data_IF_634252117314
#
_entry.id   IF_634252117314
#
_cell.length_a   1.000
_cell.length_b   1.000
_cell.length_c   1.000
_cell.angle_alpha   90.00
_cell.angle_beta   90.00
_cell.angle_gamma   90.00
#
_symmetry.space_group_name_H-M   'P 1'
#
loop_
_entity.id
_entity.type
_entity.pdbx_description
1 polymer ?
#
# COMPACT_ATOMS: atom_id res chain seq x y z
N UNK A 1 13.80 16.18 -53.33
CA UNK A 1 12.42 16.92 -52.51
C UNK A 1 11.93 14.85 -51.71
N UNK A 2 12.02 13.83 -52.73
CA UNK A 2 11.47 12.60 -52.20
C UNK A 2 12.09 11.98 -50.43
N UNK A 3 13.24 12.36 -51.14
CA UNK A 3 14.28 11.96 -49.71
C UNK A 3 13.95 12.99 -48.43
N UNK A 4 13.40 14.08 -48.41
CA UNK A 4 12.97 15.22 -47.42
C UNK A 4 12.50 14.72 -46.56
N UNK A 5 11.29 13.93 -47.65
CA UNK A 5 9.27 13.83 -46.79
C UNK A 5 9.63 12.28 -46.12
N UNK A 6 10.84 11.29 -46.85
CA UNK A 6 10.83 10.05 -45.75
C UNK A 6 11.23 10.77 -44.31
N UNK A 7 12.43 11.43 -44.49
CA UNK A 7 12.84 11.39 -43.50
C UNK A 7 11.79 11.94 -42.28
N UNK A 8 11.17 13.36 -42.48
CA UNK A 8 10.39 13.98 -41.92
C UNK A 8 9.16 13.14 -40.89
N UNK A 9 8.79 12.17 -42.23
CA UNK A 9 7.95 10.76 -41.95
C UNK A 9 8.40 10.10 -41.08
N UNK A 10 9.71 9.91 -40.92
CA UNK A 10 10.43 8.86 -39.83
C UNK A 10 10.70 9.26 -38.21
N UNK A 11 10.78 11.01 -38.85
CA UNK A 11 10.68 11.22 -36.90
C UNK A 11 9.54 11.64 -36.77
N UNK A 12 8.77 11.64 -37.45
CA UNK A 12 7.16 12.08 -36.78
C UNK A 12 6.40 10.64 -36.19
N UNK A 13 7.39 9.64 -36.54
CA UNK A 13 7.27 8.43 -36.01
C UNK A 13 7.25 8.66 -34.75
N UNK A 14 8.44 8.68 -34.74
CA UNK A 14 9.49 8.54 -33.30
C UNK A 14 9.13 9.35 -32.33
N UNK A 15 8.16 10.28 -32.36
CA UNK A 15 7.58 11.24 -31.23
C UNK A 15 6.24 10.48 -30.59
N UNK A 16 6.16 9.80 -31.07
CA UNK A 16 4.61 9.35 -30.83
C UNK A 16 5.11 8.32 -30.07
N UNK A 17 6.16 7.64 -29.37
CA UNK A 17 5.95 6.61 -28.87
C UNK A 17 6.22 6.98 -27.11
N UNK A 18 6.13 8.10 -27.29
CA UNK A 18 6.43 8.65 -25.74
C UNK A 18 5.66 8.74 -24.50
N UNK A 19 4.32 8.40 -24.58
CA UNK A 19 3.07 8.62 -24.02
C UNK A 19 2.45 7.20 -23.11
N UNK A 20 3.39 6.20 -23.07
CA UNK A 20 2.74 5.24 -22.18
C UNK A 20 3.22 5.33 -20.86
N UNK A 21 4.45 6.15 -20.17
CA UNK A 21 5.17 6.35 -19.20
C UNK A 21 4.92 6.62 -17.62
N UNK A 22 3.99 8.21 -18.35
CA UNK A 22 3.07 9.08 -17.46
C UNK A 22 1.90 8.87 -16.94
N UNK A 23 1.14 7.62 -17.94
CA UNK A 23 -0.27 7.33 -17.49
C UNK A 23 -0.71 6.38 -15.96
N UNK A 24 -0.25 5.40 -15.90
CA UNK A 24 0.41 4.72 -14.52
C UNK A 24 0.50 5.85 -13.14
N UNK A 25 1.32 6.23 -13.84
CA UNK A 25 1.98 7.59 -12.37
C UNK A 25 0.53 8.62 -12.92
N UNK A 26 0.02 9.10 -13.22
CA UNK A 26 -0.95 9.86 -13.01
C UNK A 26 -2.13 8.91 -12.56
N UNK A 27 -2.83 7.82 -12.81
CA UNK A 27 -3.57 7.23 -12.55
C UNK A 27 -3.05 6.54 -10.89
N UNK A 28 -2.04 6.59 -10.29
CA UNK A 28 -1.42 6.49 -8.98
C UNK A 28 -1.53 7.58 -7.97
N UNK A 29 -1.74 8.71 -8.94
CA UNK A 29 -1.50 9.83 -8.12
C UNK A 29 -2.93 10.18 -7.51
N UNK A 30 -4.01 9.76 -8.93
CA UNK A 30 -5.32 10.48 -8.70
C UNK A 30 -5.89 9.28 -7.61
N UNK A 31 -5.78 8.20 -7.63
CA UNK A 31 -5.75 7.02 -6.29
C UNK A 31 -5.49 8.12 -4.93
N UNK A 32 -4.03 7.90 -4.66
CA UNK A 32 -2.95 8.55 -3.69
C UNK A 32 -4.00 9.91 -3.16
N UNK A 33 -4.23 10.75 -4.18
CA UNK A 33 -5.36 11.68 -3.87
C UNK A 33 -6.80 11.09 -3.25
N UNK A 34 -7.51 10.26 -4.41
CA UNK A 34 -8.64 10.36 -3.26
C UNK A 34 -8.56 9.33 -2.21
N UNK A 35 -7.70 8.45 -1.69
CA UNK A 35 -7.19 7.59 -0.72
C UNK A 35 -6.87 8.50 0.87
N UNK A 36 -6.87 9.79 0.00
CA UNK A 36 -6.19 11.27 1.43
C UNK A 36 -7.79 11.69 1.81
N UNK A 37 -8.55 11.63 0.68
CA UNK A 37 -9.80 12.47 1.19
C UNK A 37 -10.96 11.54 1.60
N UNK A 38 -10.67 10.24 1.92
CA UNK A 38 -11.71 9.47 2.40
C UNK A 38 -11.75 9.73 4.50
N UNK A 39 -13.22 9.55 4.23
CA UNK A 39 -13.00 9.20 6.29
C UNK A 39 -13.13 8.37 6.46
N UNK A 40 -13.13 6.86 5.56
CA UNK A 40 -13.32 5.78 6.34
C UNK A 40 -12.68 4.72 5.09
N UNK A 41 -11.60 3.64 5.32
CA UNK A 41 -10.98 3.19 4.61
C UNK A 41 -11.00 1.40 5.52
N UNK A 42 -11.83 0.42 4.87
CA UNK A 42 -11.23 -0.89 5.45
C UNK A 42 -11.45 -1.95 4.80
N UNK A 43 -10.78 -3.23 4.76
CA UNK A 43 -10.04 -3.95 3.93
C UNK A 43 -9.57 -5.37 4.70
N UNK A 44 -9.47 -6.64 4.04
CA UNK A 44 -8.96 -7.81 4.90
C UNK A 44 -7.47 -7.92 4.49
N UNK A 45 -6.81 -8.54 4.72
CA UNK A 45 -5.57 -8.88 3.95
C UNK A 45 -5.19 -10.48 4.34
N UNK A 46 -4.25 -10.92 3.36
CA UNK A 46 -3.36 -12.46 4.09
C UNK A 46 -2.07 -12.01 4.40
N UNK A 47 -1.72 -11.27 5.32
CA UNK A 47 -0.15 -11.10 5.17
C UNK A 47 0.94 -12.63 6.00
N UNK A 48 1.51 -12.34 4.82
CA UNK A 48 2.87 -13.45 5.81
C UNK A 48 4.30 -12.48 5.54
N UNK A 49 5.00 -12.70 6.74
CA UNK A 49 6.27 -12.19 7.20
C UNK A 49 7.43 -13.11 7.62
N UNK A 50 8.13 -12.65 6.48
CA UNK A 50 9.64 -13.36 6.51
C UNK A 50 10.54 -13.12 7.79
N UNK A 51 10.51 -13.59 8.76
CA UNK A 51 11.84 -13.60 9.84
C UNK A 51 13.17 -14.72 9.61
N UNK A 52 14.02 -14.52 9.97
CA UNK A 52 15.75 -14.95 9.96
C UNK A 52 15.27 -16.84 9.16
N UNK A 53 14.60 -17.14 10.33
CA UNK A 53 14.55 -18.65 10.40
C UNK A 53 12.93 -19.36 10.00
N UNK A 54 11.84 -18.11 10.42
CA UNK A 54 10.62 -18.72 10.23
C UNK A 54 9.97 -17.50 9.63
N UNK A 55 8.56 -18.44 8.67
CA UNK A 55 7.60 -17.90 8.30
C UNK A 55 6.54 -17.68 8.78
N UNK A 56 5.85 -16.34 9.16
CA UNK A 56 4.85 -16.55 9.93
C UNK A 56 3.30 -16.18 8.99
N UNK A 57 2.39 -16.55 8.93
CA UNK A 57 0.96 -16.04 8.21
C UNK A 57 -0.36 -15.34 9.20
N UNK A 58 -0.78 -14.87 8.78
CA UNK A 58 -1.74 -14.32 9.63
C UNK A 58 -2.91 -13.74 8.59
N UNK A 59 -4.38 -13.21 9.14
CA UNK A 59 -5.16 -12.91 8.78
C UNK A 59 -5.50 -11.43 9.10
N UNK A 60 -5.89 -10.54 8.78
CA UNK A 60 -5.71 -9.20 9.15
C UNK A 60 -7.13 -8.35 8.77
N UNK A 61 -7.72 -7.99 9.38
CA UNK A 61 -8.78 -6.78 9.17
C UNK A 61 -7.94 -5.55 9.65
N UNK A 62 -8.19 -4.23 8.49
CA UNK A 62 -7.88 -2.88 8.71
C UNK A 62 -8.88 -2.33 8.67
N UNK A 63 -9.00 -0.90 9.37
CA UNK A 63 -9.92 -0.10 9.49
C UNK A 63 -9.30 1.00 10.09
N UNK A 64 -9.79 2.32 9.08
CA UNK A 64 -9.05 3.26 9.25
C UNK A 64 -10.55 4.15 9.45
N UNK A 65 -10.80 5.52 10.09
CA UNK A 65 -11.83 6.55 10.14
C UNK A 65 -11.24 7.10 11.37
N UNK A 66 -12.23 8.24 11.82
CA UNK A 66 -11.69 9.47 12.00
C UNK A 66 -11.21 9.38 13.85
N UNK A 67 -11.39 8.08 14.03
CA UNK A 67 -10.73 7.68 15.83
C UNK A 67 -9.74 6.93 15.62
N UNK A 68 -8.89 7.09 14.38
CA UNK A 68 -7.64 6.08 14.25
C UNK A 68 -7.85 5.11 13.09
N UNK A 69 -6.77 4.57 13.29
CA UNK A 69 -6.31 3.03 12.60
C UNK A 69 -6.31 1.82 13.49
N UNK A 70 -6.94 0.82 12.87
CA UNK A 70 -7.43 -0.61 13.71
C UNK A 70 -6.71 -1.27 13.21
N UNK A 71 -6.13 -2.51 13.43
CA UNK A 71 -5.36 -3.71 12.61
C UNK A 71 -6.21 -4.69 14.16
N UNK A 72 -7.04 -5.58 13.60
CA UNK A 72 -7.38 -6.61 14.14
C UNK A 72 -6.96 -8.27 14.03
N UNK A 73 -6.57 -8.96 14.53
CA UNK A 73 -6.10 -10.68 13.78
C UNK A 73 -7.24 -11.77 13.50
N UNK A 74 -7.54 -11.92 12.70
CA UNK A 74 -8.49 -13.02 11.96
C UNK A 74 -8.20 -14.34 12.23
N UNK A 75 -6.68 -14.42 12.05
CA UNK A 75 -6.17 -15.55 12.29
C UNK A 75 -4.73 -15.44 12.48
N UNK A 76 -4.11 -16.57 13.28
CA UNK A 76 -4.67 -17.81 13.69
C UNK A 76 -5.17 -18.09 15.00
N UNK A 77 -5.99 -18.74 14.99
CA UNK A 77 -7.25 -18.76 16.00
C UNK A 77 -6.75 -18.16 17.87
N UNK A 78 -5.24 -18.89 18.15
CA UNK A 78 -4.38 -18.30 19.02
C UNK A 78 -4.47 -17.26 19.64
N UNK A 79 -4.97 -16.52 18.67
CA UNK A 79 -4.31 -14.72 18.88
C UNK A 79 -5.84 -14.06 18.12
N UNK A 80 -6.60 -14.42 17.66
CA UNK A 80 -7.88 -14.40 17.39
C UNK A 80 -8.42 -12.90 18.27
N UNK A 81 -8.80 -12.01 17.84
CA UNK A 81 -9.64 -10.75 18.08
C UNK A 81 -8.21 -9.87 18.66
N UNK A 82 -7.45 -10.22 19.16
CA UNK A 82 -6.14 -9.64 19.32
C UNK A 82 -6.15 -8.29 17.82
N UNK A 83 -6.71 -7.00 19.00
CA UNK A 83 -6.36 -5.79 17.75
C UNK A 83 -5.26 -4.87 18.57
N UNK A 84 -4.74 -4.25 17.49
CA UNK A 84 -3.99 -2.86 17.45
C UNK A 84 -4.72 -1.46 17.22
N UNK A 85 -4.67 -0.89 18.39
CA UNK A 85 -5.23 0.60 17.84
C UNK A 85 -4.20 1.66 17.56
N UNK A 86 -4.03 2.32 16.97
CA UNK A 86 -3.11 3.41 16.49
C UNK A 86 -3.08 4.15 16.12
N UNK A 87 -3.06 5.28 16.83
CA UNK A 87 -3.10 6.79 16.77
C UNK A 87 -1.78 7.60 16.57
N UNK A 88 -1.46 8.97 15.92
CA UNK A 88 0.10 9.78 15.72
C UNK A 88 0.51 9.71 17.25
N UNK A 89 1.82 9.28 17.16
CA UNK A 89 2.93 8.63 18.70
C UNK A 89 2.21 7.86 19.50
N UNK A 90 1.07 7.41 19.48
CA UNK A 90 0.94 5.78 20.49
C UNK A 90 0.01 4.82 19.58
N UNK A 91 -0.09 3.71 20.67
CA UNK A 91 -0.41 2.74 19.90
C UNK A 91 -0.62 1.71 21.15
N UNK A 92 -2.08 0.81 20.69
CA UNK A 92 -2.59 0.44 22.07
C UNK A 92 -2.96 -1.62 21.50
N UNK A 93 -2.29 -2.33 22.26
CA UNK A 93 -2.64 -3.82 21.96
C UNK A 93 -3.94 -4.16 22.93
N UNK A 94 -5.38 -4.10 22.32
CA UNK A 94 -6.27 -4.90 22.93
C UNK A 94 -6.49 -6.09 22.97
N UNK A 95 -7.10 -6.91 24.03
CA UNK A 95 -7.05 -8.55 23.67
C UNK A 95 -7.92 -8.99 24.81
N UNK A 96 -8.94 -9.31 24.62
CA UNK A 96 -10.18 -10.15 25.55
C UNK A 96 -10.57 -8.17 26.56
N UNK A 97 -10.58 -8.05 27.46
CA UNK A 97 -10.41 -6.78 28.50
C UNK A 97 -9.11 -6.81 29.33
N UNK A 98 -7.91 -6.53 28.24
CA UNK A 98 -6.66 -6.25 28.74
C UNK A 98 -6.17 -5.31 27.39
N UNK A 99 -6.05 -3.89 27.72
CA UNK A 99 -5.40 -3.36 27.16
C UNK A 99 -4.33 -2.45 27.26
N UNK A 100 -2.99 -2.70 27.12
CA UNK A 100 -1.72 -2.63 26.54
C UNK A 100 -1.55 -1.22 26.12
N UNK A 101 -0.96 -0.13 26.55
CA UNK A 101 -0.13 0.58 26.05
C UNK A 101 1.37 0.47 25.52
N UNK A 102 1.41 0.07 24.58
CA UNK A 102 2.48 -0.13 23.73
C UNK A 102 3.76 0.93 22.95
N UNK A 103 3.10 2.13 23.23
CA UNK A 103 4.03 3.56 22.36
C UNK A 103 3.97 3.40 21.39
N UNK A 104 4.62 3.83 20.39
CA UNK A 104 4.55 4.02 19.05
C UNK A 104 5.18 2.13 18.41
N UNK A 105 4.48 1.96 17.77
CA UNK A 105 4.51 0.70 16.72
C UNK A 105 5.81 0.39 15.87
N UNK A 106 5.91 1.53 15.47
CA UNK A 106 7.16 1.84 14.39
C UNK A 106 8.59 2.17 15.31
N UNK A 107 8.56 1.96 17.00
CA UNK A 107 9.68 1.54 17.41
C UNK A 107 10.16 0.01 17.53
N UNK A 108 9.38 -0.87 16.95
CA UNK A 108 9.43 -2.06 16.95
C UNK A 108 10.03 -2.82 15.92
N UNK A 109 10.27 -2.14 14.66
CA UNK A 109 10.29 -2.22 13.30
C UNK A 109 9.04 -3.33 12.77
N UNK A 110 9.28 -3.59 11.37
CA UNK A 110 7.64 -4.04 10.63
C UNK A 110 7.86 -5.07 10.79
N UNK A 111 6.53 -5.23 12.08
CA UNK A 111 5.90 -6.25 12.67
C UNK A 111 4.62 -6.47 11.70
N UNK A 112 3.64 -7.60 11.98
CA UNK A 112 2.52 -7.82 11.21
C UNK A 112 1.14 -7.01 11.46
N UNK A 113 1.39 -6.44 12.41
CA UNK A 113 0.51 -5.42 12.81
C UNK A 113 0.65 -4.10 12.71
N UNK A 114 2.02 -3.77 12.36
CA UNK A 114 2.14 -2.73 11.93
C UNK A 114 2.08 -2.45 10.04
N UNK A 115 2.06 -3.83 9.02
CA UNK A 115 2.45 -3.72 8.12
C UNK A 115 1.22 -3.32 7.38
N UNK A 116 0.00 -3.25 7.90
CA UNK A 116 -1.39 -2.70 7.36
C UNK A 116 -1.19 -1.17 7.67
N UNK A 117 -1.22 -0.50 8.41
CA UNK A 117 -0.80 0.69 9.05
C UNK A 117 0.24 1.78 8.06
N UNK A 118 1.47 0.86 7.65
CA UNK A 118 2.64 1.06 7.18
C UNK A 118 2.45 1.55 5.69
N UNK A 119 1.49 0.20 5.06
CA UNK A 119 1.62 0.14 3.79
C UNK A 119 0.46 1.54 3.28
N UNK A 120 -0.59 1.41 4.08
CA UNK A 120 -1.77 2.57 4.11
C UNK A 120 -0.67 3.81 4.04
N UNK A 121 0.24 4.16 4.96
CA UNK A 121 0.54 5.48 5.10
C UNK A 121 1.28 5.53 3.59
N UNK A 122 2.40 4.40 2.89
CA UNK A 122 2.79 4.50 1.90
C UNK A 122 2.29 4.74 0.50
N UNK A 123 0.84 3.98 0.62
CA UNK A 123 -0.29 4.30 -0.14
C UNK A 123 -0.79 6.02 -0.54
N UNK A 124 -0.40 6.66 0.53
CA UNK A 124 -1.18 7.76 0.73
C UNK A 124 -0.03 9.04 0.61
N UNK A 125 0.91 8.56 1.22
CA UNK A 125 2.67 9.58 1.10
C UNK A 125 3.58 9.11 0.55
N UNK A 126 3.82 8.05 0.01
CA UNK A 126 5.00 7.61 -0.42
C UNK A 126 5.52 7.82 -1.64
N UNK A 127 6.90 8.14 -1.94
CA UNK A 127 7.35 8.93 -3.14
C UNK A 127 7.01 7.86 -3.99
N UNK A 128 6.82 8.38 -5.21
CA UNK A 128 6.91 7.73 -6.19
C UNK A 128 8.14 7.17 -7.06
N UNK A 129 8.53 6.00 -6.78
CA UNK A 129 10.25 6.44 -7.26
C UNK A 129 9.94 5.14 -8.87
N UNK A 130 9.09 4.65 -9.46
CA UNK A 130 8.62 3.61 -10.53
C UNK A 130 7.34 2.97 -10.73
N UNK A 131 6.85 3.31 -12.18
CA UNK A 131 5.76 2.69 -12.15
C UNK A 131 6.11 1.67 -13.46
N UNK A 132 5.38 0.45 -13.63
CA UNK A 132 5.51 -0.04 -14.93
C UNK A 132 4.24 -1.13 -14.82
N UNK A 133 3.89 -1.63 -16.09
CA UNK A 133 2.66 -2.81 -16.04
C UNK A 133 2.98 -4.25 -16.20
N UNK A 134 2.99 -5.41 -15.39
CA UNK A 134 3.01 -6.68 -14.98
C UNK A 134 1.88 -7.30 -15.01
N UNK A 135 1.81 -8.25 -15.54
CA UNK A 135 0.46 -9.07 -16.09
C UNK A 135 -1.01 -8.83 -16.02
N UNK A 136 -1.04 -7.72 -16.70
CA UNK A 136 -2.46 -6.64 -17.02
C UNK A 136 -2.83 -5.87 -15.76
N UNK A 137 -1.48 -5.99 -14.87
CA UNK A 137 -1.81 -4.67 -13.28
C UNK A 137 -0.49 -3.82 -13.29
N UNK A 138 -0.90 -2.80 -12.98
CA UNK A 138 -0.50 -1.25 -12.78
C UNK A 138 0.34 -1.68 -11.51
N UNK A 139 2.12 -1.33 -11.67
CA UNK A 139 2.60 -2.04 -10.51
C UNK A 139 3.49 -0.28 -9.95
N UNK A 140 3.68 -0.20 -8.80
CA UNK A 140 3.98 1.28 -8.71
C UNK A 140 5.03 0.70 -7.35
N UNK A 141 6.07 1.22 -7.15
CA UNK A 141 7.20 0.88 -6.43
C UNK A 141 7.15 2.17 -5.34
N UNK A 142 6.86 2.32 -4.14
CA UNK A 142 6.80 3.42 -3.17
C UNK A 142 8.21 3.11 -2.22
N UNK A 143 8.48 4.99 -2.03
CA UNK A 143 9.68 4.86 -1.11
C UNK A 143 8.90 5.66 -0.15
N UNK A 144 8.28 5.26 1.28
CA UNK A 144 8.05 6.13 2.14
C UNK A 144 9.35 6.83 2.73
N UNK A 145 10.21 5.96 3.13
CA UNK A 145 11.64 6.81 4.10
C UNK A 145 12.80 5.73 3.00
N UNK A 146 14.00 5.97 3.31
CA UNK A 146 14.92 5.44 3.50
C UNK A 146 15.24 3.91 3.51
N UNK A 147 14.71 3.23 4.29
CA UNK A 147 14.68 2.14 5.02
C UNK A 147 13.51 1.16 4.43
N UNK A 148 12.46 1.73 4.20
CA UNK A 148 11.48 1.39 3.26
C UNK A 148 10.61 1.68 1.82
N UNK A 149 10.72 0.24 1.48
CA UNK A 149 10.11 0.38 0.16
C UNK A 149 8.89 -0.26 -0.20
N UNK A 150 8.13 -0.29 -0.37
CA UNK A 150 7.07 -0.95 -0.90
C UNK A 150 6.18 -1.18 -2.27
N UNK A 151 6.35 -2.35 -2.71
CA UNK A 151 5.72 -2.44 -4.49
C UNK A 151 4.35 -3.05 -4.06
N UNK A 152 3.48 -2.42 -5.17
CA UNK A 152 2.16 -2.53 -4.87
C UNK A 152 1.41 -2.58 -6.28
N UNK A 153 0.56 -3.99 -6.33
CA UNK A 153 0.11 -4.35 -7.79
C UNK A 153 -1.36 -3.85 -7.51
N UNK A 154 -1.67 -3.33 -8.75
CA UNK A 154 -3.14 -2.83 -8.39
C UNK A 154 -3.72 -3.31 -9.69
N UNK A 155 -4.82 -3.11 -9.65
CA UNK A 155 -5.90 -3.71 -10.74
C UNK A 155 -6.27 -3.26 -11.80
N UNK A 156 -5.91 -3.49 -13.03
CA UNK A 156 -6.19 -2.34 -14.34
C UNK A 156 -7.63 -1.81 -14.28
N UNK A 157 -7.55 -0.29 -14.37
CA UNK A 157 -8.92 0.52 -14.27
C UNK A 157 -9.64 1.05 -13.04
N UNK A 158 -9.51 0.63 -12.23
CA UNK A 158 -10.04 1.20 -10.49
C UNK A 158 -9.12 1.46 -10.03
N UNK A 159 -7.53 0.81 -10.29
CA UNK A 159 -6.50 1.11 -9.21
C UNK A 159 -6.94 0.47 -7.80
N UNK A 160 -7.58 -0.52 -7.76
CA UNK A 160 -7.80 -1.15 -6.57
C UNK A 160 -6.14 -1.87 -6.11
N UNK A 161 -5.85 -1.29 -5.16
CA UNK A 161 -4.68 -2.66 -4.49
C UNK A 161 -5.01 -3.98 -4.23
N UNK A 162 -4.17 -4.63 -5.06
CA UNK A 162 -4.36 -6.42 -4.68
C UNK A 162 -3.48 -7.24 -4.07
N UNK A 163 -2.03 -6.80 -4.12
CA UNK A 163 -1.02 -7.43 -3.32
C UNK A 163 0.01 -6.23 -3.63
N UNK A 164 1.03 -6.40 -1.67
CA UNK A 164 1.95 -5.23 -1.30
C UNK A 164 3.16 -6.65 -1.44
N UNK A 165 4.03 -5.74 -1.54
CA UNK A 165 5.62 -6.17 -0.93
C UNK A 165 6.38 -5.33 0.38
N UNK A 166 6.84 -5.46 1.27
CA UNK A 166 7.28 -4.42 1.67
C UNK A 166 8.43 -5.44 1.98
N UNK A 167 9.67 -3.84 1.74
CA UNK A 167 11.12 -4.48 1.49
C UNK A 167 11.72 -3.83 2.52
N UNK A 168 12.41 -4.42 3.31
CA UNK A 168 13.16 -3.33 4.64
C UNK A 168 14.52 -4.03 4.02
N UNK A 169 15.60 -2.81 4.39
CA UNK A 169 16.96 -3.39 4.44
C UNK A 169 17.27 -4.35 2.78
N UNK A 170 16.72 -3.77 2.09
CA UNK A 170 16.87 -4.62 0.28
C UNK A 170 16.06 -6.00 0.40
N UNK A 171 15.38 -6.57 1.40
CA UNK A 171 14.47 -7.42 1.46
C UNK A 171 13.32 -7.72 1.51
N UNK A 172 12.80 -8.76 0.98
CA UNK A 172 10.98 -8.41 0.96
C UNK A 172 11.03 -9.50 2.64
N UNK A 173 10.48 -8.63 3.50
CA UNK A 173 10.42 -9.00 4.98
C UNK A 173 8.59 -9.15 4.90
N UNK A 174 7.64 -8.60 4.36
CA UNK A 174 6.28 -8.84 4.48
C UNK A 174 5.55 -8.87 3.09
N UNK A 175 4.92 -9.78 2.84
CA UNK A 175 4.13 -10.08 1.73
C UNK A 175 2.25 -9.92 2.37
N UNK A 176 1.88 -8.77 1.41
CA UNK A 176 0.06 -9.13 1.69
C UNK A 176 -0.66 -9.23 0.24
N UNK A 177 -1.91 -9.43 0.83
CA UNK A 177 -2.81 -9.96 -0.42
C UNK A 177 -3.92 -9.14 0.47
N UNK A 178 -4.51 -8.11 -0.39
CA UNK A 178 -5.55 -7.00 0.07
C UNK A 178 -6.73 -8.20 -0.49
N UNK A 179 -8.03 -8.10 0.08
CA UNK A 179 -9.12 -8.08 -0.25
C UNK A 179 -10.21 -7.33 0.79
N UNK A 180 -11.55 -7.87 0.12
CA UNK A 180 -12.59 -6.71 0.49
C UNK A 180 -12.52 -4.97 0.86
N UNK A 181 -11.36 -4.65 0.07
CA UNK A 181 -11.40 -2.88 0.17
C UNK A 181 -12.60 -2.44 -0.15
N UNK A 182 -13.34 -1.45 0.51
CA UNK A 182 -14.00 -0.50 0.73
C UNK A 182 -13.76 0.42 1.27
N UNK A 183 -13.84 1.75 0.44
CA UNK A 183 -13.64 3.22 0.38
C UNK A 183 -14.68 3.87 1.09
N UNK A 184 -14.72 4.43 2.38
CA UNK A 184 -16.24 5.07 2.55
C UNK A 184 -15.93 6.27 2.03
N UNK A 185 -17.14 7.49 2.41
CA UNK A 185 -17.32 9.05 1.87
C UNK A 185 -16.03 9.67 1.46
N UNK A 186 -16.28 10.27 1.22
CA UNK A 186 -14.71 11.46 0.62
C UNK A 186 -14.99 12.68 1.97
N UNK A 187 -14.33 13.27 2.75
CA UNK A 187 -14.68 14.11 3.09
C UNK A 187 -15.10 15.28 2.78
N UNK A 188 -16.42 15.81 3.69
CA UNK A 188 -16.80 17.12 3.24
C UNK A 188 -15.93 18.03 3.35
N UNK A 189 -15.55 18.54 2.13
CA UNK A 189 -14.44 20.08 2.21
C UNK A 189 -14.92 20.98 2.94
N UNK A 190 -14.11 21.01 4.38
CA UNK A 190 -14.01 22.15 5.55
C UNK A 190 -13.61 23.40 4.67
#
# INVERSE_FOLDING_TARGET
>A
MKRCWILILLCLTLLLTGCGKNRGESDYRAFAERLNALDALSFTAQVRAEYEHKTARFALAYEENGEGERVTVLAPELIKGLSAKVLPGSSTLEYDTVVLDTGSLDSFGLSPLSALPTLTRALKTGHVDSVWEEDGKTVVLLEPDDHLRCTVWFSKGDMRPMRAELITDGRVTVYVELSDWTEGAARAGG
#
